data_IF_417649820188
#
_entry.id   IF_417649820188
#
_cell.length_a   1.000
_cell.length_b   1.000
_cell.length_c   1.000
_cell.angle_alpha   90.00
_cell.angle_beta   90.00
_cell.angle_gamma   90.00
#
_symmetry.space_group_name_H-M   'P 1'
#
loop_
_entity.id
_entity.type
_entity.pdbx_description
1 polymer ?
#
# COMPACT_ATOMS: atom_id res chain seq x y z
N UNK A 1 -34.13 33.21 -31.54
CA UNK A 1 -34.08 32.28 -30.70
C UNK A 1 -33.33 31.34 -31.12
N UNK A 2 -33.07 30.43 -32.45
CA UNK A 2 -32.90 29.25 -32.52
C UNK A 2 -31.06 29.24 -32.69
N UNK A 3 -30.44 30.34 -32.53
CA UNK A 3 -28.99 30.33 -32.15
C UNK A 3 -28.65 30.63 -30.44
N UNK A 4 -29.57 31.04 -30.57
CA UNK A 4 -29.82 31.14 -28.47
C UNK A 4 -29.93 29.76 -28.03
N UNK A 5 -30.66 28.93 -28.58
CA UNK A 5 -31.20 27.87 -28.12
C UNK A 5 -29.57 26.73 -28.29
N UNK A 6 -29.10 26.71 -29.03
CA UNK A 6 -27.92 26.09 -29.88
C UNK A 6 -26.60 26.05 -29.20
N UNK A 7 -26.51 27.67 -28.30
CA UNK A 7 -25.78 27.99 -27.83
C UNK A 7 -25.34 27.79 -25.86
N UNK A 8 -26.60 27.77 -25.67
CA UNK A 8 -27.49 27.32 -24.38
C UNK A 8 -27.22 25.83 -23.81
N UNK A 9 -27.65 25.34 -25.20
CA UNK A 9 -27.76 23.65 -25.02
C UNK A 9 -26.06 23.17 -25.22
N UNK A 10 -25.21 23.93 -26.18
CA UNK A 10 -23.91 23.40 -26.46
C UNK A 10 -22.86 24.03 -24.57
N UNK A 11 -23.32 24.78 -23.82
CA UNK A 11 -22.71 25.05 -22.52
C UNK A 11 -23.35 24.47 -21.54
N UNK A 12 -24.47 23.90 -21.76
CA UNK A 12 -25.07 23.16 -20.63
C UNK A 12 -24.46 21.38 -21.14
N UNK A 13 -23.79 21.14 -22.02
CA UNK A 13 -23.29 19.85 -22.13
C UNK A 13 -21.88 19.74 -21.95
N UNK A 14 -21.11 21.28 -22.00
CA UNK A 14 -19.86 21.12 -21.38
C UNK A 14 -20.14 21.44 -19.94
N UNK A 15 -20.64 21.93 -19.21
CA UNK A 15 -20.62 22.00 -17.89
C UNK A 15 -21.22 20.79 -17.26
N UNK A 16 -22.03 19.45 -18.37
CA UNK A 16 -22.35 18.16 -17.98
C UNK A 16 -21.02 17.51 -17.36
N UNK A 17 -20.27 18.14 -19.11
CA UNK A 17 -18.45 16.67 -18.91
C UNK A 17 -17.55 17.70 -18.19
N UNK A 18 -17.82 18.58 -17.81
CA UNK A 18 -16.95 18.98 -16.47
C UNK A 18 -17.37 18.80 -15.18
N UNK A 19 -18.98 17.88 -14.84
CA UNK A 19 -19.03 17.80 -13.67
C UNK A 19 -19.12 16.38 -13.52
N UNK A 20 -18.87 15.94 -14.79
CA UNK A 20 -18.28 14.09 -15.05
C UNK A 20 -17.34 13.61 -14.83
N UNK A 21 -16.14 14.41 -15.45
CA UNK A 21 -14.75 13.71 -15.80
C UNK A 21 -14.25 14.51 -14.12
N UNK A 22 -13.16 13.63 -13.33
CA UNK A 22 -12.21 13.59 -12.62
C UNK A 22 -12.10 14.98 -12.11
N UNK A 23 -12.22 14.65 -10.76
CA UNK A 23 -12.17 15.47 -9.13
C UNK A 23 -11.14 16.73 -9.05
N UNK A 24 -10.35 17.32 -10.08
CA UNK A 24 -8.94 18.27 -10.10
C UNK A 24 -9.51 19.21 -11.26
N UNK A 25 -10.65 19.81 -10.67
CA UNK A 25 -10.77 21.16 -11.67
C UNK A 25 -10.95 22.60 -10.26
N UNK A 26 -9.88 23.30 -10.48
CA UNK A 26 -9.49 24.29 -10.00
C UNK A 26 -10.98 25.66 -9.54
N UNK A 27 -11.68 25.84 -8.39
CA UNK A 27 -12.63 26.74 -8.33
C UNK A 27 -12.33 27.53 -8.75
N UNK A 28 -10.90 28.09 -9.35
CA UNK A 28 -10.47 29.28 -9.84
C UNK A 28 -10.78 29.45 -12.11
N UNK A 29 -10.97 27.94 -11.67
CA UNK A 29 -11.45 27.65 -13.65
C UNK A 29 -13.01 27.70 -13.65
N UNK A 30 -13.56 27.52 -12.12
CA UNK A 30 -15.22 27.26 -12.54
C UNK A 30 -15.50 28.74 -12.34
N UNK A 31 -15.13 29.56 -11.01
CA UNK A 31 -15.70 30.77 -10.92
C UNK A 31 -14.98 31.92 -11.80
N UNK A 32 -13.74 31.62 -13.21
CA UNK A 32 -13.66 32.62 -14.12
C UNK A 32 -14.64 32.27 -15.50
N UNK A 33 -15.18 30.68 -15.36
CA UNK A 33 -16.29 30.05 -16.32
C UNK A 33 -17.48 31.19 -15.96
N UNK A 34 -18.27 31.37 -15.03
CA UNK A 34 -18.79 31.65 -14.31
C UNK A 34 -19.10 33.21 -14.73
N UNK A 35 -17.96 34.72 -14.37
CA UNK A 35 -17.48 35.52 -14.66
C UNK A 35 -17.69 35.78 -16.28
N UNK A 36 -17.03 35.09 -17.23
CA UNK A 36 -17.25 34.55 -18.25
C UNK A 36 -18.74 34.65 -18.92
N UNK A 37 -19.55 33.70 -18.38
CA UNK A 37 -21.49 33.62 -18.75
C UNK A 37 -22.05 34.95 -18.61
N UNK A 38 -21.52 35.41 -17.34
CA UNK A 38 -22.35 36.53 -16.53
C UNK A 38 -21.79 37.79 -17.56
N UNK A 39 -20.44 38.30 -18.05
CA UNK A 39 -20.14 39.25 -18.93
C UNK A 39 -20.49 38.84 -20.43
N UNK A 40 -20.59 37.61 -20.88
CA UNK A 40 -21.72 37.39 -22.30
C UNK A 40 -23.35 37.09 -22.06
N UNK A 41 -24.02 37.01 -21.03
CA UNK A 41 -25.20 37.48 -20.86
C UNK A 41 -25.16 39.38 -20.71
N UNK A 42 -24.47 39.93 -19.68
CA UNK A 42 -24.43 41.24 -20.07
C UNK A 42 -24.42 42.06 -21.38
N UNK A 43 -23.19 41.60 -22.48
CA UNK A 43 -23.25 42.03 -23.57
C UNK A 43 -24.45 42.13 -24.77
N UNK A 44 -24.85 41.02 -24.21
CA UNK A 44 -26.75 40.57 -25.05
C UNK A 44 -27.68 41.92 -24.67
N UNK A 45 -27.21 42.36 -23.95
CA UNK A 45 -27.84 43.45 -23.77
C UNK A 45 -28.25 45.03 -24.33
N UNK A 46 -28.59 45.17 -25.77
CA UNK A 46 -29.28 45.96 -26.07
C UNK A 46 -30.70 45.61 -26.53
N UNK A 47 -31.92 45.32 -25.25
CA UNK A 47 -33.36 45.20 -25.63
C UNK A 47 -33.84 45.64 -25.19
N UNK A 48 -34.22 47.30 -25.77
CA UNK A 48 -34.77 48.49 -25.35
C UNK A 48 -35.85 48.16 -25.50
N UNK A 49 -37.01 47.87 -24.88
CA UNK A 49 -38.47 47.49 -24.17
C UNK A 49 -39.41 47.01 -24.69
N UNK A 50 -39.09 45.47 -23.66
CA UNK A 50 -39.87 44.59 -23.43
C UNK A 50 -38.78 43.15 -22.32
N UNK A 51 -39.60 43.16 -21.08
CA UNK A 51 -39.01 42.68 -19.84
C UNK A 51 -38.81 41.34 -20.36
N UNK A 52 -37.21 40.89 -20.25
CA UNK A 52 -37.06 39.51 -20.37
C UNK A 52 -36.88 38.94 -18.96
N UNK A 53 -37.60 38.28 -18.50
CA UNK A 53 -38.12 37.44 -16.87
C UNK A 53 -36.68 36.40 -16.61
N UNK A 54 -36.60 35.77 -17.95
CA UNK A 54 -35.47 34.19 -17.55
C UNK A 54 -34.33 34.64 -17.86
N UNK A 55 -33.89 36.07 -18.39
CA UNK A 55 -32.89 36.50 -18.26
C UNK A 55 -31.92 37.05 -16.88
N UNK A 56 -33.25 37.55 -16.02
CA UNK A 56 -32.51 38.16 -14.67
C UNK A 56 -32.90 36.78 -13.71
N UNK A 57 -33.51 35.71 -13.89
CA UNK A 57 -33.32 34.55 -13.18
C UNK A 57 -32.15 33.88 -13.40
N UNK A 58 -32.01 33.48 -14.74
CA UNK A 58 -30.73 33.20 -14.69
C UNK A 58 -29.70 33.87 -14.48
N UNK A 59 -29.38 35.29 -14.06
CA UNK A 59 -28.48 36.03 -13.11
C UNK A 59 -28.29 36.05 -12.68
N UNK A 60 -30.10 36.15 -11.43
CA UNK A 60 -29.44 35.23 -9.93
C UNK A 60 -29.06 34.08 -9.31
N UNK A 61 -29.67 33.24 -10.50
CA UNK A 61 -28.57 32.08 -10.34
C UNK A 61 -27.08 31.69 -10.18
N UNK A 62 -26.81 32.36 -11.39
CA UNK A 62 -25.35 32.76 -11.44
C UNK A 62 -24.92 33.31 -10.41
N UNK A 63 -25.62 34.48 -9.70
CA UNK A 63 -24.88 35.16 -8.74
C UNK A 63 -24.85 34.47 -7.42
N UNK A 64 -25.74 33.58 -7.38
CA UNK A 64 -25.85 32.51 -6.25
C UNK A 64 -24.81 31.08 -6.24
N UNK A 65 -24.72 30.57 -7.60
CA UNK A 65 -23.79 29.89 -7.66
C UNK A 65 -22.20 30.51 -7.46
N UNK A 66 -22.04 31.49 -8.09
CA UNK A 66 -21.10 32.44 -7.92
C UNK A 66 -20.78 32.40 -6.09
N UNK A 67 -21.84 33.23 -5.48
CA UNK A 67 -21.62 32.88 -3.88
C UNK A 67 -20.96 31.68 -3.33
N UNK A 68 -21.50 30.65 -3.50
CA UNK A 68 -21.72 29.46 -3.08
C UNK A 68 -19.89 28.98 -3.08
N UNK A 69 -19.51 29.25 -4.29
CA UNK A 69 -18.54 28.85 -4.94
C UNK A 69 -17.33 29.43 -4.12
N UNK A 70 -17.42 30.86 -3.85
CA UNK A 70 -16.09 32.14 -2.62
C UNK A 70 -16.58 31.27 -1.78
N UNK A 71 -17.69 30.56 -1.35
CA UNK A 71 -18.24 30.55 0.50
C UNK A 71 -17.45 29.18 0.84
N UNK A 72 -17.56 28.40 -0.24
CA UNK A 72 -16.75 27.16 -0.35
C UNK A 72 -15.30 27.14 -0.33
N UNK A 73 -14.58 28.35 -1.37
CA UNK A 73 -13.26 28.50 -1.43
C UNK A 73 -12.75 29.03 0.23
N UNK A 74 -13.35 30.09 0.69
CA UNK A 74 -12.92 30.29 1.36
C UNK A 74 -13.20 29.75 2.84
N UNK A 75 -14.12 28.75 3.34
CA UNK A 75 -13.92 27.40 4.14
C UNK A 75 -12.99 26.62 4.03
N UNK A 76 -12.48 26.02 2.71
CA UNK A 76 -11.63 25.45 2.14
C UNK A 76 -10.29 26.12 2.60
N UNK A 77 -10.11 26.90 2.71
CA UNK A 77 -8.99 28.26 3.05
C UNK A 77 -8.74 28.69 4.59
N UNK A 78 -10.25 28.58 5.00
CA UNK A 78 -9.58 28.65 6.52
C UNK A 78 -9.93 27.37 7.02
N UNK A 79 -10.13 26.26 6.94
CA UNK A 79 -9.91 24.81 7.00
C UNK A 79 -8.27 24.53 6.78
N UNK A 80 -7.48 24.99 6.11
CA UNK A 80 -6.02 24.40 5.27
C UNK A 80 -5.30 25.53 6.54
N UNK A 81 -5.63 26.63 6.70
CA UNK A 81 -5.02 27.31 8.12
C UNK A 81 -5.14 27.22 9.09
N UNK A 82 -6.23 26.57 9.69
CA UNK A 82 -6.77 25.62 11.13
C UNK A 82 -5.13 24.20 11.04
N UNK A 83 -5.17 23.80 9.88
CA UNK A 83 -4.93 22.76 9.43
C UNK A 83 -3.06 22.84 9.91
N UNK A 84 -2.49 23.86 8.82
CA UNK A 84 -1.49 24.79 9.17
C UNK A 84 -1.04 24.79 10.37
N UNK A 85 -1.61 25.69 11.26
CA UNK A 85 -1.69 25.88 12.53
C UNK A 85 -1.64 24.81 13.24
N UNK A 86 -2.13 23.91 12.97
CA UNK A 86 -2.22 22.88 14.11
C UNK A 86 -0.86 21.93 13.35
N UNK A 87 -0.52 22.15 12.33
CA UNK A 87 0.70 21.42 12.08
C UNK A 87 1.65 21.62 12.81
N UNK A 88 2.00 23.21 12.77
CA UNK A 88 3.02 24.24 13.56
C UNK A 88 3.00 23.78 15.16
N UNK A 89 1.79 24.06 15.05
CA UNK A 89 1.48 23.38 16.76
C UNK A 89 2.17 21.91 17.14
N UNK A 90 2.07 20.73 16.13
CA UNK A 90 2.80 19.84 16.38
C UNK A 90 4.01 19.75 16.36
N UNK A 91 4.59 20.78 15.26
CA UNK A 91 6.25 20.99 15.15
C UNK A 91 6.75 21.20 16.15
N UNK A 92 5.71 22.25 17.24
CA UNK A 92 6.28 22.89 18.00
C UNK A 92 6.27 21.96 19.89
N UNK A 93 5.45 20.96 19.35
CA UNK A 93 5.57 19.74 20.38
C UNK A 93 6.51 18.55 20.14
N UNK A 94 6.88 18.73 19.19
CA UNK A 94 7.80 18.02 18.83
C UNK A 94 9.26 19.07 18.78
N UNK A 95 9.56 19.56 19.68
CA UNK A 95 10.57 19.35 20.24
C UNK A 95 11.62 18.47 19.72
N UNK A 96 12.26 18.57 18.43
CA UNK A 96 13.21 17.22 18.06
C UNK A 96 14.39 17.99 19.33
N UNK A 97 14.30 17.45 19.90
CA UNK A 97 15.65 17.96 21.15
C UNK A 97 16.35 16.82 19.59
N UNK A 98 17.25 17.77 19.31
CA UNK A 98 18.85 17.16 18.26
C UNK A 98 19.60 16.53 19.65
N UNK A 99 19.50 15.42 19.36
CA UNK A 99 19.69 14.65 20.23
C UNK A 99 21.39 14.62 20.58
N UNK A 100 21.72 15.17 21.82
CA UNK A 100 23.07 15.73 22.17
C UNK A 100 24.33 14.80 21.87
N UNK A 101 24.33 13.30 21.39
CA UNK A 101 25.24 12.60 21.37
C UNK A 101 25.38 12.13 19.36
N UNK A 102 24.36 12.77 18.80
CA UNK A 102 24.63 12.69 17.41
C UNK A 102 25.78 13.84 16.58
N UNK A 103 26.18 13.12 15.58
CA UNK A 103 27.47 13.76 14.76
C UNK A 103 26.48 14.80 13.68
N UNK A 104 27.03 16.08 13.28
CA UNK A 104 26.56 16.90 12.63
C UNK A 104 25.89 16.13 10.88
N UNK A 105 24.82 16.94 10.22
CA UNK A 105 24.62 16.07 9.25
C UNK A 105 25.49 16.27 7.89
N UNK A 106 25.75 15.62 7.41
CA UNK A 106 26.22 15.58 6.31
C UNK A 106 26.04 15.88 5.10
N UNK A 107 26.35 16.60 4.30
CA UNK A 107 25.55 17.26 2.58
C UNK A 107 26.72 16.35 1.90
N UNK A 108 25.98 15.68 0.44
CA UNK A 108 25.99 15.11 -0.29
C UNK A 108 27.02 15.96 -1.12
N UNK A 109 28.17 14.99 -1.59
CA UNK A 109 29.06 15.42 -2.48
C UNK A 109 28.39 16.19 -3.58
N UNK A 110 28.79 17.11 -4.58
CA UNK A 110 28.61 17.35 -5.74
C UNK A 110 28.43 16.42 -6.51
N UNK A 111 27.62 16.22 -7.53
CA UNK A 111 27.30 14.84 -8.36
C UNK A 111 27.56 13.53 -7.50
N UNK A 112 26.98 13.52 -6.48
CA UNK A 112 27.20 12.20 -5.80
C UNK A 112 26.07 12.13 -4.20
N UNK A 113 25.81 11.47 -3.95
CA UNK A 113 24.95 11.01 -2.93
C UNK A 113 25.31 10.18 -1.30
N UNK A 114 24.81 10.53 -0.54
CA UNK A 114 25.08 9.91 1.29
C UNK A 114 23.75 8.76 0.97
N UNK A 115 24.35 7.48 1.62
CA UNK A 115 23.65 6.67 1.72
C UNK A 115 24.41 6.36 3.33
N UNK A 116 22.31 6.35 4.52
CA UNK A 116 22.08 6.23 5.58
C UNK A 116 21.96 7.09 5.92
N UNK A 117 20.69 7.41 7.18
CA UNK A 117 20.12 8.36 7.67
C UNK A 117 20.32 8.71 9.13
N UNK A 118 21.11 7.39 10.11
CA UNK A 118 21.75 7.38 11.27
C UNK A 118 22.53 8.43 11.53
N UNK A 119 22.87 9.82 12.32
CA UNK A 119 23.56 10.11 12.92
C UNK A 119 24.34 10.15 14.61
N UNK A 120 23.61 8.52 15.31
CA UNK A 120 24.58 8.46 16.62
C UNK A 120 25.92 7.85 16.65
N UNK A 121 26.46 7.83 17.11
CA UNK A 121 27.67 7.34 17.32
C UNK A 121 27.91 5.69 17.08
N UNK A 122 28.83 5.01 16.39
CA UNK A 122 29.10 3.98 15.60
C UNK A 122 28.53 3.36 14.35
N UNK A 123 27.20 4.81 13.92
CA UNK A 123 26.89 4.35 12.42
C UNK A 123 27.74 4.74 11.23
N UNK A 124 27.67 4.41 10.56
CA UNK A 124 28.59 4.32 8.85
C UNK A 124 27.39 5.29 8.27
N UNK A 125 27.86 6.25 6.86
CA UNK A 125 27.06 6.72 6.20
C UNK A 125 28.32 6.40 4.76
N UNK A 126 28.11 6.07 3.68
CA UNK A 126 28.70 5.95 2.38
C UNK A 126 27.85 7.01 1.34
N UNK A 127 29.25 7.23 0.64
CA UNK A 127 28.99 8.02 -0.28
C UNK A 127 29.09 7.46 -1.41
N UNK A 128 28.44 8.01 -2.57
CA UNK A 128 28.45 7.55 -4.01
C UNK A 128 28.20 8.31 -5.21
N UNK A 129 29.11 8.36 -5.86
CA UNK A 129 29.29 9.45 -6.98
C UNK A 129 28.25 9.11 -8.02
N UNK A 130 27.84 10.21 -9.07
CA UNK A 130 26.50 9.94 -9.63
C UNK A 130 27.70 9.51 -11.25
N UNK A 131 27.27 8.64 -12.10
CA UNK A 131 27.97 8.33 -12.97
C UNK A 131 28.90 9.30 -14.02
N UNK A 132 30.00 8.99 -14.47
CA UNK A 132 30.87 9.90 -14.93
C UNK A 132 31.90 10.40 -13.77
N UNK A 133 31.84 10.27 -12.73
CA UNK A 133 32.53 10.80 -11.23
C UNK A 133 33.28 10.13 -10.75
N UNK A 134 34.58 9.87 -10.35
CA UNK A 134 35.15 8.87 -9.18
C UNK A 134 35.16 9.49 -8.17
N UNK A 135 34.93 9.05 -6.79
CA UNK A 135 35.34 9.36 -5.69
C UNK A 135 36.97 8.89 -5.25
N UNK A 136 36.90 10.37 -4.99
CA UNK A 136 38.40 10.77 -4.07
C UNK A 136 38.14 11.19 -2.66
N UNK A 137 38.72 10.32 -1.94
CA UNK A 137 38.32 10.81 -0.49
C UNK A 137 37.82 9.05 0.32
N UNK A 138 37.01 9.24 1.38
CA UNK A 138 36.84 8.13 1.75
C UNK A 138 35.36 7.73 1.15
N UNK A 139 34.86 5.91 1.15
CA UNK A 139 34.01 5.85 0.48
C UNK A 139 32.76 5.54 2.01
N UNK A 140 33.26 5.91 2.83
CA UNK A 140 32.25 5.36 3.74
C UNK A 140 32.96 6.69 5.23
N UNK A 141 32.63 6.81 6.13
CA UNK A 141 32.40 7.62 7.66
C UNK A 141 31.26 6.98 8.29
N UNK A 142 31.98 7.08 9.43
CA UNK A 142 31.59 6.37 10.44
C UNK A 142 31.41 7.92 11.89
N UNK A 143 30.57 7.65 12.41
CA UNK A 143 29.90 8.84 13.50
C UNK A 143 31.29 8.24 14.81
N UNK A 144 31.78 9.13 15.23
CA UNK A 144 32.57 8.82 16.42
C UNK A 144 31.73 9.23 17.75
N UNK A 145 32.20 8.65 18.88
CA UNK A 145 31.64 8.91 20.40
C UNK A 145 32.28 10.77 20.85
N UNK A 146 33.08 11.80 19.56
CA UNK A 146 33.76 12.74 19.88
C UNK A 146 32.49 13.84 19.04
N UNK A 147 31.58 12.91 18.77
CA UNK A 147 30.56 13.90 17.72
C UNK A 147 31.48 14.26 16.32
N UNK A 148 32.28 13.63 15.82
CA UNK A 148 32.92 14.21 14.61
C UNK A 148 32.85 12.45 13.75
N UNK A 149 33.04 12.74 12.38
CA UNK A 149 32.86 11.73 11.46
C UNK A 149 34.59 11.13 11.21
N UNK A 150 34.51 9.95 11.32
CA UNK A 150 36.03 9.38 10.41
C UNK A 150 36.36 9.91 9.18
N UNK A 151 37.47 9.83 8.66
CA UNK A 151 37.84 9.53 7.49
C UNK A 151 38.23 11.12 6.84
N UNK A 152 38.43 11.15 5.19
CA UNK A 152 38.26 12.57 4.66
C UNK A 152 36.90 12.23 3.81
N UNK A 153 36.58 14.12 3.42
CA UNK A 153 35.55 14.32 2.54
C UNK A 153 35.75 13.67 1.55
N UNK A 154 34.51 12.95 1.24
CA UNK A 154 34.01 12.37 -0.05
C UNK A 154 34.12 13.76 -1.21
N UNK A 155 34.74 13.33 -2.06
CA UNK A 155 34.70 14.39 -3.31
C UNK A 155 34.37 13.71 -4.96
N UNK A 156 33.71 13.78 -5.85
CA UNK A 156 33.24 13.65 -6.58
C UNK A 156 34.22 14.07 -7.91
N UNK A 157 35.20 14.04 -8.30
CA UNK A 157 35.70 14.23 -9.31
C UNK A 157 35.74 13.84 -10.95
N UNK A 158 35.20 14.69 -11.98
CA UNK A 158 35.07 13.99 -13.58
C UNK A 158 36.34 13.50 -13.67
N UNK A 159 35.77 11.54 -14.39
CA UNK A 159 36.45 11.03 -15.09
C UNK A 159 36.99 11.72 -16.47
N UNK A 160 37.72 12.44 -16.51
CA UNK A 160 38.59 13.05 -17.84
C UNK A 160 38.29 12.14 -18.74
N UNK A 161 37.73 12.56 -19.42
CA UNK A 161 37.42 11.56 -21.11
C UNK A 161 38.49 12.44 -21.86
N UNK A 162 39.17 10.89 -21.79
CA UNK A 162 40.81 10.57 -22.96
C UNK A 162 40.59 10.91 -23.86
N UNK A 163 41.27 12.42 -24.66
CA UNK A 163 40.76 12.76 -26.23
C UNK A 163 42.50 11.83 -26.95
N UNK A 164 42.17 11.41 -27.93
CA UNK A 164 43.28 10.41 -28.54
C UNK A 164 43.61 9.44 -28.45
N UNK A 165 43.21 8.45 -28.70
CA UNK A 165 44.09 7.16 -29.20
C UNK A 165 42.69 6.09 -29.96
N UNK A 166 43.78 5.79 -30.86
CA UNK A 166 43.42 5.11 -32.31
C UNK A 166 43.03 3.28 -31.55
N UNK A 167 42.03 3.22 -30.42
CA UNK A 167 42.17 1.56 -29.76
C UNK A 167 40.79 1.22 -29.94
N UNK A 168 40.14 0.31 -30.28
CA UNK A 168 39.10 -0.69 -30.67
C UNK A 168 38.19 -1.03 -29.35
N UNK A 169 38.36 -0.27 -28.17
CA UNK A 169 37.23 -0.46 -27.19
C UNK A 169 36.41 0.88 -27.15
N UNK A 170 35.44 1.23 -27.59
CA UNK A 170 34.60 2.06 -27.16
C UNK A 170 33.78 0.93 -26.25
N UNK A 171 34.43 0.74 -24.52
CA UNK A 171 32.79 -0.04 -23.90
C UNK A 171 32.16 0.91 -23.41
N UNK A 172 30.68 0.79 -23.41
CA UNK A 172 30.26 -0.62 -24.10
C UNK A 172 29.42 -0.66 -25.31
N UNK A 173 30.02 -0.58 -26.66
CA UNK A 173 30.36 -0.80 -27.94
C UNK A 173 31.01 -1.62 -28.87
N UNK A 174 30.59 -2.59 -29.65
CA UNK A 174 31.22 -3.21 -30.58
C UNK A 174 30.83 -3.16 -32.14
N UNK A 175 32.22 -2.29 -32.47
CA UNK A 175 32.27 -1.92 -33.79
C UNK A 175 32.81 -2.30 -34.64
N UNK A 176 32.48 -2.26 -36.01
CA UNK A 176 32.66 -3.25 -37.26
C UNK A 176 32.64 -2.28 -38.37
N UNK A 177 33.88 -2.47 -39.47
CA UNK A 177 34.07 -1.31 -40.13
C UNK A 177 33.70 -2.59 -41.71
N UNK A 178 32.53 -2.09 -42.78
CA UNK A 178 32.08 -2.51 -43.58
C UNK A 178 32.41 -1.46 -44.79
N UNK A 179 33.15 -1.70 -45.71
CA UNK A 179 33.11 -0.83 -47.42
C UNK A 179 33.57 0.28 -46.64
N UNK A 180 34.05 1.07 -45.21
CA UNK A 180 35.05 1.94 -45.01
C UNK A 180 34.03 2.78 -44.44
N UNK A 181 33.07 2.18 -43.95
CA UNK A 181 31.58 2.77 -43.03
C UNK A 181 32.12 2.69 -41.81
N UNK A 182 31.69 2.74 -40.57
CA UNK A 182 32.35 2.50 -39.08
C UNK A 182 30.64 1.94 -38.76
N UNK A 183 30.50 0.80 -38.68
CA UNK A 183 29.21 0.44 -38.06
C UNK A 183 29.43 -0.17 -36.29
N UNK A 184 28.55 0.70 -35.61
CA UNK A 184 28.91 0.40 -33.74
C UNK A 184 27.45 -0.27 -33.32
N UNK A 185 27.41 -0.71 -32.84
CA UNK A 185 26.64 -1.95 -31.98
C UNK A 185 26.74 -1.64 -30.26
N UNK A 186 25.67 -1.18 -30.11
CA UNK A 186 25.68 -1.48 -28.28
C UNK A 186 25.94 -2.43 -27.67
N UNK A 187 26.57 -2.59 -26.60
CA UNK A 187 26.08 -4.07 -25.72
C UNK A 187 24.94 -4.39 -25.50
N UNK A 188 24.48 -5.64 -25.09
CA UNK A 188 22.58 -5.96 -24.59
C UNK A 188 22.70 -4.79 -23.57
N UNK A 189 21.82 -4.33 -23.15
CA UNK A 189 21.49 -3.06 -21.99
C UNK A 189 21.29 -1.94 -22.48
N UNK A 190 22.17 -1.74 -23.60
CA UNK A 190 22.62 0.11 -23.77
C UNK A 190 21.38 0.34 -25.67
N UNK A 191 21.61 1.36 -25.59
CA UNK A 191 21.47 2.60 -26.63
C UNK A 191 22.13 3.42 -26.98
N UNK A 192 22.14 3.37 -28.27
CA UNK A 192 22.61 4.66 -29.22
C UNK A 192 22.20 5.78 -29.37
N UNK A 193 22.91 6.70 -28.93
CA UNK A 193 22.43 8.39 -28.89
C UNK A 193 23.09 9.36 -30.11
N UNK A 194 22.33 10.03 -30.02
CA UNK A 194 22.75 10.91 -31.29
C UNK A 194 24.25 11.84 -30.90
N UNK A 195 25.10 11.13 -31.59
CA UNK A 195 26.31 11.23 -31.36
C UNK A 195 27.77 10.03 -31.51
N UNK A 196 26.22 8.66 -31.27
CA UNK A 196 27.28 7.13 -31.50
C UNK A 196 28.07 6.91 -29.81
N UNK A 197 27.41 7.55 -29.12
CA UNK A 197 27.80 6.85 -27.62
C UNK A 197 26.44 5.85 -27.34
N UNK A 198 27.48 5.25 -26.66
CA UNK A 198 25.88 4.29 -25.93
C UNK A 198 25.91 4.53 -24.18
N UNK A 199 24.28 4.19 -24.58
CA UNK A 199 23.61 4.95 -23.36
C UNK A 199 22.71 3.60 -22.66
N UNK A 200 23.20 3.55 -21.12
CA UNK A 200 22.61 2.39 -20.73
C UNK A 200 21.02 2.61 -20.62
N UNK A 201 20.22 1.70 -21.33
CA UNK A 201 19.04 1.77 -20.97
C UNK A 201 18.68 1.57 -19.46
N UNK A 202 17.94 2.27 -18.75
CA UNK A 202 17.24 2.69 -17.29
C UNK A 202 15.78 1.75 -17.22
N UNK A 203 15.67 -0.29 -17.15
CA UNK A 203 14.54 -0.09 -17.73
C UNK A 203 13.75 -0.02 -16.47
N UNK A 204 14.10 0.28 -15.50
CA UNK A 204 13.20 0.61 -14.10
C UNK A 204 12.49 1.69 -14.40
N UNK A 205 12.81 2.88 -15.66
CA UNK A 205 11.71 3.82 -15.73
C UNK A 205 11.11 3.77 -16.96
N UNK A 206 11.97 2.81 -17.75
CA UNK A 206 11.48 2.68 -18.79
C UNK A 206 10.30 1.53 -18.66
N UNK A 207 10.00 1.05 -17.59
CA UNK A 207 8.92 0.11 -17.55
C UNK A 207 7.95 0.39 -16.80
N UNK A 208 8.38 2.19 -15.69
CA UNK A 208 7.24 2.16 -14.63
C UNK A 208 6.49 3.19 -14.74
N UNK A 209 6.52 3.73 -16.29
CA UNK A 209 5.38 4.57 -16.88
C UNK A 209 4.21 3.65 -17.34
N UNK A 210 4.69 2.21 -17.81
CA UNK A 210 3.63 2.03 -18.71
C UNK A 210 2.52 1.25 -17.62
N UNK A 211 1.14 1.31 -18.05
CA UNK A 211 -0.46 0.31 -17.28
C UNK A 211 0.61 -1.02 -17.59
N UNK A 212 0.35 -1.91 -16.40
CA UNK A 212 0.21 -3.44 -16.74
C UNK A 212 2.16 -3.92 -16.98
N UNK A 213 2.84 -3.17 -17.16
CA UNK A 213 3.91 -4.06 -17.04
C UNK A 213 5.49 -3.63 -16.04
N UNK A 214 5.13 -4.33 -15.01
CA UNK A 214 6.37 -3.39 -13.48
C UNK A 214 6.96 -4.87 -13.73
N UNK A 215 8.49 -3.95 -13.65
CA UNK A 215 9.54 -5.49 -14.38
C UNK A 215 9.63 -5.69 -13.06
N UNK A 216 9.86 -5.18 -11.98
CA UNK A 216 10.01 -5.81 -10.78
C UNK A 216 8.55 -5.79 -9.70
N UNK A 217 8.05 -7.04 -8.95
CA UNK A 217 6.92 -7.09 -8.01
C UNK A 217 7.18 -5.79 -6.96
N UNK A 218 8.47 -5.66 -6.35
CA UNK A 218 8.42 -4.74 -5.40
C UNK A 218 9.55 -3.49 -5.71
N UNK A 219 10.30 -3.48 -5.91
CA UNK A 219 12.16 -2.67 -6.10
C UNK A 219 12.56 -2.82 -7.42
N UNK A 220 12.68 -1.66 -7.94
CA UNK A 220 13.53 -1.74 -9.22
C UNK A 220 15.43 -0.73 -8.82
N UNK A 221 16.42 -1.81 -8.71
CA UNK A 221 17.39 -0.58 -9.00
C UNK A 221 18.08 -1.33 -10.57
N UNK A 222 18.30 0.14 -10.95
CA UNK A 222 19.10 0.14 -12.50
C UNK A 222 20.49 0.25 -12.15
N UNK A 223 21.16 -0.70 -13.49
CA UNK A 223 22.63 -1.06 -12.95
C UNK A 223 23.33 -1.08 -14.37
N UNK A 224 24.42 -0.75 -15.29
CA UNK A 224 24.98 -0.82 -16.50
C UNK A 224 24.70 -1.94 -16.99
N UNK A 225 24.06 -1.68 -17.52
CA UNK A 225 24.20 -3.09 -19.04
C UNK A 225 22.49 -4.05 -18.55
N UNK A 226 21.92 -3.04 -17.22
CA UNK A 226 21.17 -4.48 -16.71
C UNK A 226 19.47 -3.70 -15.40
N UNK A 227 19.30 -4.06 -14.80
CA UNK A 227 18.43 -3.80 -13.33
C UNK A 227 18.66 -5.24 -12.53
N UNK A 228 18.65 -4.71 -11.18
CA UNK A 228 18.20 -5.31 -10.00
C UNK A 228 16.94 -5.13 -9.66
N UNK A 229 16.28 -6.37 -9.09
CA UNK A 229 15.13 -6.61 -8.39
C UNK A 229 15.07 -6.54 -6.87
N UNK A 230 14.74 -5.93 -5.79
CA UNK A 230 15.21 -5.70 -4.53
C UNK A 230 13.63 -5.96 -3.99
N UNK A 231 13.44 -7.68 -2.89
CA UNK A 231 12.82 -7.87 -2.55
C UNK A 231 12.38 -6.93 -0.88
N UNK A 232 11.46 -6.82 -0.39
CA UNK A 232 11.27 -6.46 1.11
C UNK A 232 11.82 -7.35 2.08
N UNK A 233 11.74 -6.96 3.72
CA UNK A 233 12.24 -7.39 4.45
C UNK A 233 11.45 -8.93 4.44
N UNK A 234 11.98 -10.11 4.71
CA UNK A 234 11.07 -11.15 5.29
C UNK A 234 11.12 -12.02 3.89
N UNK A 235 11.38 -11.45 2.53
CA UNK A 235 11.11 -12.00 1.19
C UNK A 235 12.79 -12.18 0.66
N UNK A 236 12.77 -13.68 -0.39
CA UNK A 236 14.08 -13.73 -0.84
C UNK A 236 13.44 -13.45 -2.44
N UNK A 237 14.33 -13.09 -3.27
CA UNK A 237 14.48 -13.30 -4.76
C UNK A 237 13.90 -14.61 -5.35
N UNK A 238 12.88 -15.05 -5.45
CA UNK A 238 12.61 -16.60 -6.76
C UNK A 238 13.43 -16.40 -7.96
N UNK A 239 13.26 -18.06 -8.40
CA UNK A 239 14.38 -18.00 -9.54
C UNK A 239 13.99 -17.55 -10.63
N UNK A 240 12.54 -16.76 -11.11
CA UNK A 240 12.14 -15.59 -11.52
C UNK A 240 12.64 -14.25 -11.34
N UNK A 241 13.83 -13.65 -11.80
CA UNK A 241 14.16 -12.59 -11.43
C UNK A 241 13.76 -11.54 -10.62
N UNK A 242 12.30 -11.52 -11.05
CA UNK A 242 11.14 -10.13 -10.63
C UNK A 242 9.79 -10.38 -9.74
N UNK A 243 10.16 -11.89 -9.16
CA UNK A 243 9.29 -12.34 -7.86
C UNK A 243 9.70 -12.31 -6.92
N UNK A 244 9.08 -12.05 -6.28
CA UNK A 244 9.59 -11.74 -4.23
C UNK A 244 8.45 -13.68 -3.72
N UNK A 245 9.36 -13.88 -3.23
CA UNK A 245 8.96 -15.48 -2.35
C UNK A 245 8.76 -15.34 -0.87
N UNK A 246 8.07 -15.42 -0.58
CA UNK A 246 8.64 -14.84 1.19
C UNK A 246 8.81 -16.23 1.87
N UNK A 247 9.73 -15.94 3.32
CA UNK A 247 11.11 -16.39 3.76
C UNK A 247 9.84 -17.32 4.85
N UNK A 248 9.59 -19.08 4.69
CA UNK A 248 8.88 -19.41 6.31
C UNK A 248 9.55 -19.59 6.99
N UNK A 249 9.83 -18.62 8.14
CA UNK A 249 10.18 -18.38 9.16
C UNK A 249 10.78 -19.78 10.22
N UNK A 250 9.27 -20.17 10.49
CA UNK A 250 8.51 -21.39 11.19
C UNK A 250 9.56 -22.62 10.60
N UNK A 251 9.60 -22.97 9.49
CA UNK A 251 10.87 -24.03 8.33
C UNK A 251 12.02 -23.89 8.75
N UNK A 252 12.47 -22.24 8.52
CA UNK A 252 13.92 -22.09 8.51
C UNK A 252 14.58 -22.01 9.83
N UNK A 253 13.99 -21.44 10.84
CA UNK A 253 14.27 -21.39 11.71
C UNK A 253 13.84 -22.29 13.01
N UNK A 254 13.94 -23.42 12.93
CA UNK A 254 13.25 -24.22 14.40
C UNK A 254 13.29 -23.49 15.33
N UNK A 255 14.25 -22.68 15.73
CA UNK A 255 13.71 -21.49 17.12
C UNK A 255 13.11 -20.56 17.25
N UNK A 256 12.36 -19.95 15.65
CA UNK A 256 11.96 -19.61 15.59
C UNK A 256 10.84 -18.42 16.69
N UNK A 257 10.30 -19.59 17.37
CA UNK A 257 9.71 -19.53 18.46
C UNK A 257 10.00 -20.35 19.72
N UNK A 258 9.86 -19.30 21.03
CA UNK A 258 10.75 -19.93 22.62
C UNK A 258 9.51 -20.36 23.04
N UNK A 259 9.69 -20.88 23.93
CA UNK A 259 8.72 -21.52 25.37
C UNK A 259 7.36 -22.54 24.84
N UNK A 260 7.73 -23.24 23.97
CA UNK A 260 6.58 -23.90 23.04
C UNK A 260 5.13 -23.29 22.87
N UNK A 261 5.36 -22.09 21.80
CA UNK A 261 4.53 -21.14 21.10
C UNK A 261 4.80 -21.88 19.93
N UNK A 262 3.54 -21.78 19.18
CA UNK A 262 3.67 -22.15 17.84
C UNK A 262 3.46 -21.21 17.40
N UNK A 263 4.41 -21.79 16.20
CA UNK A 263 4.62 -20.71 14.69
C UNK A 263 3.27 -20.87 13.80
N UNK A 264 3.54 -19.61 13.41
CA UNK A 264 2.38 -18.92 12.07
C UNK A 264 3.60 -18.16 11.14
N UNK A 265 3.44 -18.93 10.04
CA UNK A 265 4.16 -18.30 9.24
C UNK A 265 3.43 -16.79 8.53
N UNK A 266 4.10 -16.39 8.65
CA UNK A 266 3.07 -14.94 7.77
C UNK A 266 4.03 -14.33 6.13
N UNK A 267 3.15 -13.37 5.71
CA UNK A 267 3.56 -12.93 4.39
C UNK A 267 4.36 -11.48 5.19
N UNK A 268 5.86 -11.80 4.71
CA UNK A 268 7.02 -10.50 5.20
C UNK A 268 7.20 -11.03 6.97
N UNK A 269 6.85 -12.09 6.85
CA UNK A 269 8.03 -12.62 8.36
C UNK A 269 6.64 -13.24 9.20
N UNK A 270 7.19 -14.29 10.64
CA UNK A 270 6.60 -14.96 11.35
C UNK A 270 5.77 -14.21 12.39
N UNK A 271 4.83 -14.88 13.06
CA UNK A 271 4.22 -14.85 14.44
C UNK A 271 4.23 -16.26 15.33
N UNK A 272 4.56 -16.06 16.99
CA UNK A 272 4.27 -16.93 17.96
C UNK A 272 3.13 -16.77 18.28
N UNK A 273 2.03 -17.80 18.42
CA UNK A 273 0.70 -17.71 19.19
C UNK A 273 0.80 -18.54 20.15
N UNK A 274 0.30 -18.16 21.39
CA UNK A 274 -0.14 -19.34 22.61
C UNK A 274 -1.74 -19.49 22.66
N UNK A 275 -2.34 -20.54 21.61
CA UNK A 275 -4.10 -20.39 22.05
C UNK A 275 -4.08 -20.37 23.52
N UNK A 276 -4.75 -19.73 24.12
CA UNK A 276 -5.21 -19.84 25.43
C UNK A 276 -6.63 -20.28 25.77
N UNK A 277 -7.24 -21.34 26.46
CA UNK A 277 -8.55 -21.65 26.61
C UNK A 277 -9.33 -20.22 27.42
N UNK A 278 -10.37 -20.16 27.55
CA UNK A 278 -11.41 -19.01 27.73
C UNK A 278 -11.23 -19.63 29.37
N UNK A 279 -10.97 -18.09 30.53
CA UNK A 279 -11.07 -18.04 31.66
C UNK A 279 -12.68 -19.01 31.96
N UNK A 280 -12.04 -19.44 33.46
CA UNK A 280 -13.59 -20.04 34.09
C UNK A 280 -14.73 -18.41 34.29
N UNK A 281 -15.92 -19.13 33.79
CA UNK A 281 -17.00 -17.92 34.37
C UNK A 281 -18.06 -18.50 34.99
N UNK A 282 -18.66 -18.19 35.87
CA UNK A 282 -20.41 -18.37 36.20
C UNK A 282 -20.42 -20.34 35.54
N UNK A 283 -19.50 -21.18 36.44
CA UNK A 283 -19.76 -22.42 36.49
C UNK A 283 -19.31 -22.82 34.66
N UNK A 284 -18.87 -22.60 34.03
CA UNK A 284 -17.79 -23.08 32.80
C UNK A 284 -16.84 -23.21 33.32
N UNK A 285 -15.98 -23.97 32.69
CA UNK A 285 -14.54 -24.16 32.55
C UNK A 285 -14.22 -24.56 31.17
N UNK A 286 -12.95 -25.01 30.93
CA UNK A 286 -12.31 -25.37 29.96
C UNK A 286 -11.24 -25.78 29.86
N UNK A 287 -10.96 -26.72 29.44
CA UNK A 287 -9.78 -28.06 29.23
C UNK A 287 -9.07 -27.74 28.62
N UNK A 288 -7.58 -27.57 28.20
CA UNK A 288 -6.91 -27.61 26.97
C UNK A 288 -6.71 -28.90 26.14
N UNK A 289 -7.48 -29.39 24.89
CA UNK A 289 -7.13 -30.67 24.76
C UNK A 289 -6.03 -30.79 23.41
N UNK A 290 -5.30 -30.04 23.13
CA UNK A 290 -4.59 -29.98 22.35
C UNK A 290 -3.70 -28.44 22.07
N UNK A 291 -2.70 -28.22 21.24
CA UNK A 291 -2.67 -27.02 21.15
C UNK A 291 -3.58 -25.41 20.75
N UNK A 292 -4.67 -26.33 19.83
CA UNK A 292 -5.47 -25.65 18.96
C UNK A 292 -6.80 -25.78 19.59
N UNK A 293 -6.97 -26.91 20.59
CA UNK A 293 -8.44 -26.91 20.87
C UNK A 293 -8.86 -27.15 22.41
N UNK A 294 -10.18 -26.03 22.99
CA UNK A 294 -10.43 -26.33 24.06
C UNK A 294 -11.55 -27.23 23.92
N UNK A 295 -11.63 -27.89 24.89
CA UNK A 295 -13.09 -28.46 25.37
C UNK A 295 -13.75 -28.07 26.49
N UNK A 296 -15.17 -27.76 26.92
CA UNK A 296 -15.82 -27.94 27.87
C UNK A 296 -16.19 -28.95 28.89
N UNK A 297 -15.75 -28.65 30.36
CA UNK A 297 -16.15 -29.73 31.03
C UNK A 297 -17.46 -30.11 31.32
N UNK A 298 -17.56 -31.05 31.87
CA UNK A 298 -19.34 -31.36 32.42
C UNK A 298 -19.69 -30.30 33.17
N UNK A 299 -21.09 -30.16 32.47
CA UNK A 299 -21.85 -28.63 33.62
C UNK A 299 -22.12 -29.46 34.89
N UNK A 300 -21.92 -28.75 35.98
CA UNK A 300 -23.05 -29.06 37.09
C UNK A 300 -24.45 -28.96 36.30
N UNK A 301 -25.51 -30.21 37.16
CA UNK A 301 -26.56 -30.49 37.18
C UNK A 301 -27.81 -28.81 37.36
N UNK A 302 -28.54 -28.62 36.29
CA UNK A 302 -29.37 -27.35 36.72
C UNK A 302 -28.40 -26.39 35.91
N UNK A 303 -27.11 -26.26 35.45
CA UNK A 303 -26.89 -25.02 35.05
C UNK A 303 -27.13 -24.87 33.38
N UNK A 304 -27.64 -23.98 32.97
CA UNK A 304 -28.50 -23.85 31.51
C UNK A 304 -27.66 -22.87 31.12
N UNK A 305 -27.24 -22.00 31.73
CA UNK A 305 -25.73 -21.07 31.37
C UNK A 305 -24.23 -21.61 30.80
N UNK A 306 -24.22 -22.52 31.55
CA UNK A 306 -23.24 -23.77 30.84
C UNK A 306 -23.42 -24.71 29.83
N UNK A 307 -24.53 -25.11 29.42
CA UNK A 307 -25.98 -26.01 28.68
C UNK A 307 -25.59 -25.19 27.45
N UNK A 308 -25.50 -23.84 27.28
CA UNK A 308 -25.34 -22.73 26.34
C UNK A 308 -24.01 -22.60 25.95
N UNK A 309 -23.08 -22.49 26.69
CA UNK A 309 -21.57 -22.24 26.69
C UNK A 309 -21.17 -23.33 25.55
N UNK A 310 -20.44 -23.09 24.22
CA UNK A 310 -19.55 -24.06 23.49
C UNK A 310 -18.95 -25.18 23.97
N UNK A 311 -19.16 -26.28 23.07
CA UNK A 311 -18.61 -27.77 23.92
C UNK A 311 -17.50 -27.95 23.62
N UNK A 312 -16.99 -27.11 22.18
CA UNK A 312 -15.14 -26.91 22.17
C UNK A 312 -15.45 -25.58 21.27
N UNK A 313 -14.12 -25.39 22.05
CA UNK A 313 -13.46 -24.12 20.87
C UNK A 313 -12.03 -24.61 19.97
N UNK A 314 -12.08 -23.92 18.75
CA UNK A 314 -10.84 -24.18 18.10
C UNK A 314 -10.44 -22.89 17.49
N UNK A 315 -8.65 -23.19 17.64
CA UNK A 315 -7.97 -21.62 16.98
C UNK A 315 -7.26 -21.78 16.02
N UNK A 316 -7.40 -20.92 14.91
CA UNK A 316 -7.08 -21.29 13.37
C UNK A 316 -6.72 -19.81 13.01
N UNK A 317 -5.36 -20.14 12.27
CA UNK A 317 -4.68 -18.82 12.14
C UNK A 317 -4.29 -18.68 10.44
N UNK A 318 -4.86 -17.63 9.66
CA UNK A 318 -4.50 -17.94 8.06
C UNK A 318 -3.96 -16.42 7.78
N UNK A 319 -2.70 -16.79 7.29
CA UNK A 319 -2.04 -15.69 6.60
C UNK A 319 -2.78 -15.35 5.16
N UNK A 320 -2.65 -13.66 4.76
CA UNK A 320 -3.21 -13.80 3.50
C UNK A 320 -2.12 -12.61 2.80
N UNK A 321 -2.19 -11.97 1.53
CA UNK A 321 -1.77 -11.35 1.09
C UNK A 321 -3.07 -10.20 0.96
N UNK A 322 -2.54 -8.89 0.77
CA UNK A 322 -3.37 -7.50 0.51
C UNK A 322 -4.19 -7.73 -0.82
N UNK A 323 -5.43 -7.24 -0.76
CA UNK A 323 -6.12 -6.97 -1.94
C UNK A 323 -6.38 -8.27 -2.47
N UNK A 324 -6.77 -9.38 -1.97
CA UNK A 324 -6.91 -11.02 -2.74
C UNK A 324 -8.01 -11.00 -3.55
N UNK A 325 -7.93 -11.80 -4.65
CA UNK A 325 -9.22 -11.44 -5.46
C UNK A 325 -10.83 -12.34 -4.74
N UNK A 326 -11.71 -11.37 -4.99
CA UNK A 326 -13.23 -11.93 -4.21
C UNK A 326 -13.95 -12.24 -5.32
N UNK A 327 -14.87 -13.03 -4.98
CA UNK A 327 -15.11 -14.27 -3.84
C UNK A 327 -14.05 -15.16 -3.53
N UNK A 328 -13.67 -15.54 -2.36
CA UNK A 328 -12.69 -16.57 -2.12
C UNK A 328 -13.03 -17.32 -0.71
N UNK A 329 -12.59 -18.53 -1.00
CA UNK A 329 -13.37 -19.39 0.59
C UNK A 329 -11.63 -18.99 1.35
N UNK A 330 -12.06 -18.83 2.74
CA UNK A 330 -10.58 -18.85 3.38
C UNK A 330 -10.65 -19.79 4.43
N UNK A 331 -11.71 -20.69 4.77
CA UNK A 331 -11.60 -21.85 6.03
C UNK A 331 -12.69 -21.96 5.95
N UNK A 332 -12.90 -24.06 5.43
CA UNK A 332 -13.83 -24.84 5.50
C UNK A 332 -13.75 -25.36 6.66
N UNK A 333 -15.37 -25.37 7.38
CA UNK A 333 -15.21 -25.98 8.55
C UNK A 333 -15.93 -27.12 8.35
N UNK A 334 -15.72 -28.65 8.92
CA UNK A 334 -16.02 -29.88 8.13
C UNK A 334 -17.14 -30.38 10.09
N UNK A 335 -18.24 -30.73 10.06
CA UNK A 335 -18.04 -31.28 11.50
C UNK A 335 -17.86 -32.52 11.36
N UNK A 336 -17.44 -33.19 12.92
CA UNK A 336 -17.41 -34.77 12.44
C UNK A 336 -18.77 -35.41 12.41
N UNK A 337 -18.56 -36.65 11.82
CA UNK A 337 -19.57 -37.38 11.66
C UNK A 337 -20.80 -37.25 13.00
N UNK A 338 -21.48 -36.03 13.09
CA UNK A 338 -22.61 -35.79 14.40
C UNK A 338 -23.80 -36.51 13.95
N UNK A 339 -24.39 -37.00 15.32
CA UNK A 339 -25.57 -38.18 15.09
C UNK A 339 -26.77 -36.95 14.79
N UNK A 340 -26.74 -35.77 14.50
CA UNK A 340 -27.81 -34.59 14.51
C UNK A 340 -28.24 -34.57 12.51
N UNK A 341 -29.52 -34.03 12.73
CA UNK A 341 -29.61 -34.31 11.13
C UNK A 341 -29.29 -32.66 10.48
N UNK A 342 -28.89 -31.90 10.94
CA UNK A 342 -29.10 -30.90 10.66
C UNK A 342 -27.39 -29.68 11.56
N UNK A 343 -26.88 -29.05 10.55
CA UNK A 343 -25.84 -28.00 11.27
C UNK A 343 -25.93 -26.82 10.70
N UNK A 344 -26.28 -25.57 11.62
CA UNK A 344 -26.26 -24.29 11.36
C UNK A 344 -24.85 -23.51 11.37
N UNK A 345 -24.39 -22.74 10.61
CA UNK A 345 -22.80 -22.16 11.05
C UNK A 345 -23.75 -20.28 10.83
N UNK A 346 -23.00 -19.86 11.85
CA UNK A 346 -23.37 -18.28 11.82
C UNK A 346 -21.88 -18.00 12.44
N UNK A 347 -21.79 -16.69 12.20
CA UNK A 347 -20.41 -16.23 12.11
C UNK A 347 -21.16 -15.27 13.81
N UNK A 348 -20.14 -15.41 14.72
CA UNK A 348 -20.73 -14.78 15.81
C UNK A 348 -20.18 -13.48 16.00
N UNK A 349 -18.86 -13.32 15.73
CA UNK A 349 -18.07 -12.01 15.78
C UNK A 349 -17.15 -11.89 14.58
N UNK A 350 -17.09 -10.57 14.17
CA UNK A 350 -16.89 -10.25 12.41
C UNK A 350 -18.11 -9.95 11.69
N UNK A 351 -19.30 -10.39 12.35
CA UNK A 351 -20.61 -10.67 11.17
C UNK A 351 -20.51 -9.70 10.10
N UNK A 352 -20.25 -8.35 9.80
CA UNK A 352 -20.21 -7.63 8.63
C UNK A 352 -19.66 -6.77 8.48
N UNK A 353 -17.98 -5.98 9.52
CA UNK A 353 -17.45 -4.59 9.14
C UNK A 353 -16.12 -5.02 7.97
N UNK A 354 -15.93 -5.89 7.61
CA UNK A 354 -15.15 -6.29 6.52
C UNK A 354 -15.12 -6.91 5.67
N UNK A 355 -16.26 -7.61 4.99
CA UNK A 355 -16.38 -8.49 4.14
C UNK A 355 -15.98 -10.10 4.04
N UNK A 356 -16.55 -10.56 5.11
CA UNK A 356 -16.51 -11.60 5.97
C UNK A 356 -17.99 -12.82 6.08
N UNK A 357 -18.39 -13.25 5.02
CA UNK A 357 -19.18 -14.36 5.36
C UNK A 357 -19.48 -15.41 5.21
N UNK A 358 -20.30 -16.55 5.65
CA UNK A 358 -20.30 -17.64 6.61
C UNK A 358 -21.59 -18.28 5.51
N UNK A 359 -20.94 -19.08 4.68
CA UNK A 359 -22.23 -20.52 4.13
C UNK A 359 -22.18 -21.44 4.28
N UNK A 360 -23.49 -21.93 3.93
CA UNK A 360 -23.55 -23.46 4.07
C UNK A 360 -23.10 -24.11 2.51
N UNK A 361 -22.11 -24.84 2.39
CA UNK A 361 -22.16 -25.24 1.62
C UNK A 361 -22.01 -26.71 1.50
N UNK A 362 -22.63 -27.25 2.79
CA UNK A 362 -23.68 -29.00 2.44
C UNK A 362 -24.59 -29.08 4.35
N UNK A 363 -24.73 -30.16 4.19
CA UNK A 363 -25.32 -30.51 5.18
C UNK A 363 -24.50 -30.75 6.40
N UNK A 364 -23.26 -31.20 6.52
CA UNK A 364 -21.62 -31.08 7.67
C UNK A 364 -20.68 -30.17 7.39
N UNK A 365 -21.06 -29.36 6.09
CA UNK A 365 -19.93 -28.43 5.58
C UNK A 365 -20.54 -26.95 5.22
N UNK A 366 -19.64 -26.08 6.14
CA UNK A 366 -19.46 -24.75 6.49
C UNK A 366 -18.67 -24.08 5.73
N UNK A 367 -18.55 -22.82 4.89
CA UNK A 367 -17.41 -22.38 4.88
C UNK A 367 -17.27 -20.61 5.04
N UNK A 368 -15.96 -20.17 5.40
CA UNK A 368 -16.23 -19.05 5.37
C UNK A 368 -15.11 -18.11 4.12
N UNK A 369 -15.88 -17.21 3.91
CA UNK A 369 -15.99 -16.59 2.19
C UNK A 369 -14.95 -15.29 2.80
N UNK A 370 -14.24 -15.10 1.89
CA UNK A 370 -14.23 -13.68 1.68
C UNK A 370 -14.69 -12.80 0.85
N UNK A 371 -16.17 -11.94 0.86
CA UNK A 371 -16.66 -11.05 -0.13
C UNK A 371 -15.91 -10.01 -0.61
N UNK A 372 -15.63 -9.56 0.30
CA UNK A 372 -14.72 -8.01 -0.37
C UNK A 372 -13.26 -8.16 -0.08
N UNK A 373 -12.33 -7.09 -1.06
CA UNK A 373 -10.99 -7.61 -0.96
C UNK A 373 -10.58 -6.42 0.28
N UNK A 374 -9.40 -7.11 1.65
CA UNK A 374 -9.05 -6.47 2.67
C UNK A 374 -8.00 -6.04 2.20
N UNK A 375 -7.32 -4.91 2.61
CA UNK A 375 -6.26 -4.67 2.72
C UNK A 375 -5.26 -4.57 3.87
N UNK A 376 -4.36 -5.01 4.03
CA UNK A 376 -3.41 -4.96 5.17
C UNK A 376 -2.15 -3.79 5.26
N UNK A 377 -1.72 -3.53 6.27
CA UNK A 377 -1.19 -4.91 7.37
C UNK A 377 -2.23 -4.75 8.38
N UNK A 378 -3.22 -5.92 8.49
CA UNK A 378 -4.57 -5.97 9.28
C UNK A 378 -4.43 -7.08 9.90
N UNK A 379 -5.01 -7.33 11.43
CA UNK A 379 -5.24 -8.47 11.87
C UNK A 379 -6.87 -8.47 12.40
N UNK A 380 -7.49 -9.39 11.77
CA UNK A 380 -8.42 -9.69 11.92
C UNK A 380 -9.51 -11.21 12.67
N UNK A 381 -9.42 -10.82 14.14
CA UNK A 381 -10.20 -12.09 14.50
C UNK A 381 -11.56 -12.40 13.98
N UNK A 382 -12.36 -13.54 13.86
CA UNK A 382 -13.25 -14.49 13.35
C UNK A 382 -14.16 -15.36 14.67
N UNK A 383 -15.28 -15.39 14.89
CA UNK A 383 -15.61 -16.42 15.56
C UNK A 383 -17.02 -16.56 15.01
N UNK A 384 -16.70 -18.16 14.09
CA UNK A 384 -18.01 -18.61 13.95
C UNK A 384 -18.08 -19.85 14.59
N UNK A 385 -19.63 -19.82 15.03
CA UNK A 385 -20.49 -21.10 15.86
C UNK A 385 -21.03 -21.83 14.76
N UNK A 386 -20.60 -22.73 14.88
CA UNK A 386 -21.12 -24.42 14.26
C UNK A 386 -22.32 -24.94 15.52
N UNK A 387 -23.90 -24.95 15.51
CA UNK A 387 -24.90 -25.16 16.14
C UNK A 387 -25.34 -26.70 14.97
N UNK A 388 -25.15 -27.60 16.60
CA UNK A 388 -25.60 -28.86 16.08
C UNK A 388 -26.90 -28.82 16.25
N UNK A 389 -28.13 -29.64 15.43
CA UNK A 389 -29.60 -29.12 15.49
C UNK A 389 -30.16 -30.86 15.56
N UNK A 390 -31.01 -30.59 16.56
CA UNK A 390 -31.89 -32.13 16.36
C UNK A 390 -33.40 -31.71 16.18
N UNK A 391 -34.22 -32.55 15.98
CA UNK A 391 -35.79 -32.17 15.97
C UNK A 391 -36.36 -31.21 17.37
N UNK A 392 -35.73 -31.84 18.27
CA UNK A 392 -35.86 -31.47 19.70
C UNK A 392 -35.45 -30.08 19.96
N UNK A 393 -33.94 -29.80 19.26
CA UNK A 393 -33.27 -28.27 19.66
C UNK A 393 -32.13 -28.41 19.28
N UNK A 394 -31.23 -27.75 19.41
CA UNK A 394 -29.77 -27.32 19.65
C UNK A 394 -29.00 -28.56 21.10
N UNK A 395 -28.35 -29.51 19.90
CA UNK A 395 -27.35 -30.67 20.46
C UNK A 395 -25.97 -30.06 21.38
N UNK A 396 -25.36 -29.38 20.88
CA UNK A 396 -23.96 -28.71 21.03
C UNK A 396 -23.68 -27.30 20.18
N UNK A 397 -23.02 -26.80 20.32
CA UNK A 397 -22.23 -25.56 19.94
C UNK A 397 -20.81 -25.29 19.35
N UNK A 398 -20.12 -25.72 18.43
CA UNK A 398 -18.92 -25.87 18.80
C UNK A 398 -18.03 -24.54 17.77
N UNK A 399 -17.52 -23.77 18.86
CA UNK A 399 -16.48 -22.03 18.06
C UNK A 399 -15.37 -22.32 17.51
N UNK A 400 -15.09 -21.68 16.49
CA UNK A 400 -14.27 -21.41 15.31
C UNK A 400 -13.32 -20.17 15.30
N UNK A 401 -12.49 -19.79 16.12
CA UNK A 401 -12.00 -18.81 16.09
C UNK A 401 -10.68 -18.82 14.82
N UNK A 402 -11.38 -18.10 14.12
CA UNK A 402 -10.26 -17.73 13.41
C UNK A 402 -9.61 -16.25 12.84
N UNK A 403 -8.77 -16.34 12.74
CA UNK A 403 -7.52 -14.88 12.78
C UNK A 403 -6.65 -14.88 11.73
N UNK A 404 -7.01 -13.88 10.96
CA UNK A 404 -6.49 -13.54 9.66
C UNK A 404 -5.53 -12.58 9.53
N UNK A 405 -4.57 -13.21 9.54
CA UNK A 405 -3.53 -11.83 9.28
C UNK A 405 -3.04 -11.53 7.63
N UNK A 406 -3.59 -10.25 7.05
CA UNK A 406 -3.40 -9.69 6.46
C UNK A 406 -2.19 -8.74 5.87
N UNK A 407 -0.99 -9.42 4.73
CA UNK A 407 -0.13 -8.26 4.81
C UNK A 407 0.44 -7.33 3.96
N UNK A 408 0.50 -6.28 4.15
CA UNK A 408 0.63 -4.92 3.65
C UNK A 408 0.83 -4.97 1.82
N UNK A 409 1.60 -6.18 1.72
CA UNK A 409 2.03 -6.81 0.17
C UNK A 409 0.98 -7.56 -0.50
N UNK A 410 0.60 -7.35 -1.89
CA UNK A 410 -0.35 -8.05 -2.71
C UNK A 410 0.22 -9.00 -3.21
N UNK A 411 1.45 -9.42 -2.81
CA UNK A 411 2.76 -10.78 -3.62
C UNK A 411 2.94 -11.69 -2.85
#
# INVERSE_FOLDING_TARGET
MCLLQRTLHAILSALSLLLGGSRKVCTDTMLKTVLLLGVSLQLLGDCEGQACPEQREALKVLRQVQKLLTDHEASYLRGMRTLSRRLNQLKGQLQIQEDKDSCPPLKPPRHGRVLGRKLKAGHELHFLCDPGYQLTGSESRTCMNNQTWSGQPAICSELMSVANTTSTTLRPAECSTFQGIQHCACDPGYVIQSGGLCQDIDECDLYQGKAGSKICVHECVNTLGSYNCVCPRGYLLDAHPNSCKDIDECVSNRSACTGGEQCVNLYGGFTCVRPECPKPKMNVTYVKISGHQCERTPCPLGSSSCMDAPHSISFHYIPLQSQLPVPRVLFTMTAPRSQGDSQRFTLTRGKAHRGLEVRQAGRHRGELLLTKSVSGPAEIQVDVEMAEMSPQGILGRHVFTVTLFVSQFTF
#
